data_IF_729455735155
#
_entry.id   IF_729455735155
#
_cell.length_a   1.000
_cell.length_b   1.000
_cell.length_c   1.000
_cell.angle_alpha   90.00
_cell.angle_beta   90.00
_cell.angle_gamma   90.00
#
_symmetry.space_group_name_H-M   'P 1'
#
loop_
_entity.id
_entity.type
_entity.pdbx_description
1 polymer ?
#
# COMPACT_ATOMS: atom_id res chain seq x y z
N UNK A 1 -20.09 -2.75 5.90
CA UNK A 1 -19.80 -4.02 6.66
C UNK A 1 -18.54 -4.65 6.73
N UNK A 2 -17.77 -4.80 7.33
CA UNK A 2 -16.21 -4.78 7.63
C UNK A 2 -15.84 -6.28 7.02
N UNK A 3 -14.96 -6.65 6.36
CA UNK A 3 -14.70 -7.42 5.77
C UNK A 3 -13.74 -8.47 7.03
N UNK A 4 -14.17 -9.79 7.33
CA UNK A 4 -13.56 -10.90 8.75
C UNK A 4 -12.62 -11.79 8.12
N UNK A 5 -12.93 -11.47 6.77
CA UNK A 5 -11.75 -12.99 6.08
C UNK A 5 -10.90 -11.99 5.30
N UNK A 6 -9.68 -12.70 5.90
CA UNK A 6 -8.61 -12.63 4.76
C UNK A 6 -8.97 -13.44 3.69
N UNK A 7 -8.68 -12.74 2.25
CA UNK A 7 -9.01 -13.12 1.06
C UNK A 7 -7.11 -13.42 0.19
N UNK A 8 -6.56 -14.05 -0.23
CA UNK A 8 -4.89 -14.09 -1.24
C UNK A 8 -5.25 -13.39 -2.09
N UNK A 9 -6.41 -13.78 -2.68
CA UNK A 9 -6.73 -12.93 -3.96
C UNK A 9 -6.80 -11.77 -4.30
N UNK A 10 -7.34 -10.92 -3.06
CA UNK A 10 -7.47 -9.92 -2.53
C UNK A 10 -6.24 -8.65 -2.79
N UNK A 11 -4.76 -9.64 -2.81
CA UNK A 11 -3.78 -9.26 -2.60
C UNK A 11 -2.68 -9.22 -3.66
N UNK A 12 -2.13 -8.33 -4.09
CA UNK A 12 -0.71 -8.30 -5.22
C UNK A 12 0.63 -8.08 -4.54
N UNK A 13 1.77 -8.76 -5.17
CA UNK A 13 2.87 -8.25 -4.83
C UNK A 13 2.99 -7.11 -4.88
N UNK A 14 3.72 -6.29 -3.68
CA UNK A 14 4.05 -4.80 -4.18
C UNK A 14 5.48 -4.76 -4.57
N UNK A 15 4.96 -3.89 -5.79
CA UNK A 15 6.79 -3.61 -6.83
C UNK A 15 7.15 -1.87 -5.95
N UNK A 16 7.65 -1.89 -5.25
CA UNK A 16 8.19 -0.31 -4.56
C UNK A 16 9.57 -0.82 -5.51
N UNK A 17 10.51 -0.59 -6.48
CA UNK A 17 11.34 -0.46 -7.21
C UNK A 17 12.28 0.91 -6.93
N UNK A 18 13.27 0.63 -5.83
CA UNK A 18 14.24 1.14 -5.51
C UNK A 18 13.51 1.98 -3.83
N UNK A 19 12.29 1.24 -3.65
CA UNK A 19 11.94 1.25 -2.23
C UNK A 19 11.63 3.13 -2.10
N UNK A 20 10.59 3.75 -3.24
CA UNK A 20 10.45 5.08 -3.60
C UNK A 20 9.41 5.57 -2.36
N UNK A 21 8.37 4.40 -2.66
CA UNK A 21 7.19 4.48 -1.84
C UNK A 21 7.12 4.86 -0.57
N UNK A 22 8.11 3.86 0.29
CA UNK A 22 9.14 3.98 1.58
C UNK A 22 9.20 5.07 1.87
N UNK A 23 10.19 5.49 1.22
CA UNK A 23 10.83 6.65 1.45
C UNK A 23 10.66 7.97 1.40
N UNK A 24 9.06 8.18 0.58
CA UNK A 24 8.66 9.49 0.42
C UNK A 24 7.29 9.80 1.19
N UNK A 25 6.62 8.14 1.55
CA UNK A 25 5.15 8.16 2.19
C UNK A 25 5.65 7.47 3.88
N UNK A 26 6.69 6.98 4.32
CA UNK A 26 6.59 6.08 5.30
C UNK A 26 5.73 4.88 5.54
N UNK A 27 5.55 4.75 4.51
CA UNK A 27 4.42 3.03 4.38
C UNK A 27 5.23 2.17 5.25
N UNK A 28 4.36 1.76 6.11
CA UNK A 28 4.41 1.12 7.17
C UNK A 28 3.48 -0.53 6.95
N UNK A 29 3.82 -1.57 7.49
CA UNK A 29 3.00 -3.00 7.18
C UNK A 29 1.15 -2.37 8.34
N UNK A 30 0.06 -2.33 7.48
CA UNK A 30 -1.04 -1.70 8.11
C UNK A 30 -0.93 -2.50 9.10
N UNK A 31 -1.06 -4.22 9.67
CA UNK A 31 -0.99 -5.11 11.01
C UNK A 31 -0.12 -4.57 11.46
N UNK A 32 1.19 -4.81 11.53
CA UNK A 32 2.30 -4.44 12.46
C UNK A 32 2.82 -3.47 12.36
N UNK A 33 2.96 -2.21 11.64
CA UNK A 33 3.75 -1.27 11.61
C UNK A 33 5.22 -1.46 11.33
N UNK A 34 5.81 -2.48 11.03
CA UNK A 34 6.99 -2.76 10.52
C UNK A 34 6.91 -1.87 9.06
N UNK A 35 8.48 -1.21 8.78
CA UNK A 35 9.00 -1.11 7.51
C UNK A 35 9.18 -2.08 6.57
N UNK A 36 9.00 -3.15 6.37
CA UNK A 36 9.04 -3.99 5.51
C UNK A 36 7.31 -4.72 4.75
N UNK A 37 7.32 -4.30 3.01
CA UNK A 37 6.15 -4.55 2.66
C UNK A 37 6.49 -5.23 1.57
N UNK A 38 5.70 -6.56 1.42
CA UNK A 38 5.80 -7.80 0.34
C UNK A 38 4.23 -7.76 -0.14
N UNK A 39 3.09 -7.32 0.32
CA UNK A 39 2.38 -7.48 -0.73
C UNK A 39 1.09 -5.95 -0.45
N UNK A 40 0.57 -5.60 -1.21
CA UNK A 40 -0.51 -4.56 -1.01
C UNK A 40 -1.93 -5.27 -2.15
N UNK A 41 -2.96 -4.15 -1.50
CA UNK A 41 -4.27 -4.68 -1.98
C UNK A 41 -4.63 -4.50 -3.48
N UNK A 42 -5.14 -5.77 -4.08
CA UNK A 42 -5.35 -5.35 -5.17
C UNK A 42 -6.04 -4.42 -6.16
N UNK A 43 -6.57 -3.38 -5.67
CA UNK A 43 -7.25 -2.49 -5.74
C UNK A 43 -5.84 -0.84 -5.79
N UNK A 44 -5.47 -1.31 -5.09
CA UNK A 44 -3.97 -0.23 -4.91
C UNK A 44 -3.45 -0.04 -6.65
N UNK A 45 -3.19 1.53 -6.64
CA UNK A 45 -3.16 2.10 -7.52
C UNK A 45 -1.68 1.99 -8.16
N UNK A 46 -0.83 2.44 -9.65
CA UNK A 46 0.66 2.54 -9.69
C UNK A 46 1.67 2.93 -8.62
N UNK A 47 2.30 2.37 -8.13
CA UNK A 47 3.42 2.76 -7.22
C UNK A 47 4.61 4.34 -7.82
N UNK A 48 4.70 5.36 -7.22
CA UNK A 48 5.51 6.39 -7.53
C UNK A 48 6.57 6.00 -8.42
N UNK A 49 7.10 4.90 -8.03
CA UNK A 49 8.68 4.78 -8.57
C UNK A 49 7.86 4.15 -10.06
N UNK A 50 7.24 3.46 -10.09
CA UNK A 50 6.38 2.74 -11.35
C UNK A 50 5.76 4.06 -12.30
N UNK A 51 5.36 5.25 -11.69
CA UNK A 51 4.85 6.29 -12.63
C UNK A 51 6.31 7.43 -12.98
N UNK A 52 6.84 7.57 -12.47
CA UNK A 52 8.09 8.39 -12.60
C UNK A 52 9.07 7.67 -13.72
N UNK A 53 9.03 6.31 -13.53
CA UNK A 53 9.98 5.59 -14.45
C UNK A 53 9.27 5.36 -16.21
N UNK A 54 7.91 5.23 -16.26
CA UNK A 54 6.92 5.50 -17.30
C UNK A 54 7.45 6.45 -17.59
N UNK A 55 6.90 7.86 -16.87
CA UNK A 55 7.25 8.89 -17.62
C UNK A 55 8.28 9.60 -17.74
N UNK A 56 9.64 8.76 -17.70
CA UNK A 56 10.54 9.34 -17.92
C UNK A 56 11.05 8.09 -19.48
N UNK A 57 10.55 7.15 -19.60
CA UNK A 57 10.86 6.66 -21.01
C UNK A 57 10.00 7.07 -21.79
N UNK A 58 9.05 7.86 -21.75
CA UNK A 58 8.17 8.23 -22.70
C UNK A 58 8.36 10.17 -23.10
N UNK A 59 8.99 11.03 -22.03
CA UNK A 59 10.48 11.91 -21.85
C UNK A 59 11.41 11.92 -21.01
N UNK A 60 12.13 11.47 -21.58
CA UNK A 60 13.67 11.59 -21.31
C UNK A 60 13.83 13.05 -20.67
N UNK A 61 13.55 13.80 -21.26
CA UNK A 61 14.05 15.11 -20.75
C UNK A 61 12.96 15.95 -19.68
N UNK A 62 12.13 15.62 -19.33
CA UNK A 62 11.09 15.11 -18.42
C UNK A 62 11.60 16.29 -17.29
N UNK A 63 10.88 17.45 -16.59
CA UNK A 63 12.07 18.43 -15.72
C UNK A 63 11.08 18.14 -14.66
N UNK A 64 11.54 18.07 -13.32
CA UNK A 64 11.39 18.08 -12.09
C UNK A 64 9.96 18.76 -11.82
N UNK A 65 9.61 19.44 -12.24
CA UNK A 65 8.45 20.26 -11.75
C UNK A 65 7.09 19.51 -12.84
N UNK A 66 7.41 18.91 -13.89
CA UNK A 66 6.61 18.24 -14.47
C UNK A 66 6.45 17.15 -14.09
N UNK A 67 7.11 16.46 -13.66
CA UNK A 67 7.34 15.16 -12.65
C UNK A 67 6.53 15.24 -11.39
N UNK A 68 6.66 16.22 -10.97
CA UNK A 68 5.93 16.84 -9.48
C UNK A 68 4.91 16.92 -9.57
N UNK A 69 4.14 17.50 -10.72
CA UNK A 69 2.55 17.55 -10.71
C UNK A 69 2.22 16.16 -11.28
N UNK A 70 2.81 15.46 -12.06
CA UNK A 70 2.42 14.23 -12.51
C UNK A 70 2.30 13.22 -11.04
N UNK A 71 2.94 13.03 -10.27
CA UNK A 71 2.97 12.26 -9.12
C UNK A 71 2.01 12.68 -7.98
N UNK A 72 1.67 14.07 -7.78
CA UNK A 72 0.47 14.63 -6.89
C UNK A 72 -0.96 14.04 -6.77
N UNK A 73 -1.46 13.32 -8.05
CA UNK A 73 -2.53 13.13 -8.30
C UNK A 73 -2.76 11.31 -7.82
N UNK A 74 -1.84 10.73 -8.06
CA UNK A 74 -1.15 9.30 -7.55
C UNK A 74 -1.06 9.25 -5.91
N UNK A 75 -0.62 10.48 -5.35
CA UNK A 75 -0.41 10.53 -3.67
C UNK A 75 -1.59 10.32 -3.22
N UNK A 76 -2.72 11.16 -3.80
CA UNK A 76 -3.88 11.46 -3.41
C UNK A 76 -5.14 10.16 -3.34
N UNK A 77 -4.59 9.23 -4.61
CA UNK A 77 -5.41 7.91 -4.99
C UNK A 77 -4.93 7.11 -4.08
N UNK A 78 -3.32 6.93 -3.74
CA UNK A 78 -3.24 6.06 -2.51
C UNK A 78 -3.34 6.15 -1.32
N UNK A 79 -3.93 7.68 -0.90
CA UNK A 79 -4.81 8.06 0.66
C UNK A 79 -5.94 7.30 0.35
N UNK A 80 -6.78 7.76 -0.77
CA UNK A 80 -7.90 7.14 -1.30
C UNK A 80 -8.62 5.92 -0.56
N UNK A 81 -7.12 5.02 -1.38
CA UNK A 81 -7.82 3.43 -1.40
C UNK A 81 -7.73 2.83 -0.26
N UNK A 82 -6.60 3.78 0.79
CA UNK A 82 -5.81 3.09 2.26
C UNK A 82 -7.15 3.72 3.30
N UNK A 83 -7.50 4.77 2.91
CA UNK A 83 -9.14 5.36 3.54
C UNK A 83 -10.28 4.35 2.98
N UNK A 84 -10.19 3.74 2.01
CA UNK A 84 -11.22 3.02 1.85
C UNK A 84 -11.12 1.52 2.01
N UNK A 85 -9.51 1.11 2.03
CA UNK A 85 -9.75 -0.62 2.57
C UNK A 85 -9.75 -0.24 4.51
N UNK A 86 -8.65 0.87 5.10
CA UNK A 86 -9.11 1.05 6.62
C UNK A 86 -11.27 0.77 6.74
N UNK A 87 -11.85 1.67 6.20
CA UNK A 87 -12.84 1.56 6.29
C UNK A 87 -14.15 0.55 6.04
N UNK A 88 -13.14 -0.72 5.17
CA UNK A 88 -13.77 -2.13 5.07
C UNK A 88 -13.33 -2.81 6.10
N UNK A 89 -12.30 -2.55 7.16
CA UNK A 89 -11.26 -3.85 7.77
C UNK A 89 -10.92 -4.26 6.37
N UNK A 90 -9.48 -3.98 6.19
CA UNK A 90 -8.70 -4.30 5.00
C UNK A 90 -7.61 -3.65 5.16
N UNK A 91 -5.98 -4.47 5.11
CA UNK A 91 -5.00 -3.65 5.11
C UNK A 91 -4.67 -3.61 3.80
N UNK A 92 -4.14 -1.83 3.62
CA UNK A 92 -3.39 -1.64 2.17
C UNK A 92 -2.01 -2.65 2.24
N UNK A 93 -1.52 -2.09 3.12
CA UNK A 93 -0.04 -2.44 2.86
C UNK A 93 0.09 -4.32 3.81
N UNK A 94 1.10 -4.52 3.30
CA UNK A 94 1.22 -6.03 3.87
C UNK A 94 2.64 -6.85 3.97
N UNK A 95 3.22 -7.15 5.14
CA UNK A 95 4.75 -7.38 5.25
C UNK A 95 4.50 -8.97 5.17
N UNK A 96 5.38 -9.91 4.69
CA UNK A 96 5.28 -11.47 4.27
C UNK A 96 4.73 -12.59 5.74
N UNK A 97 5.44 -11.94 6.51
CA UNK A 97 4.91 -12.18 8.31
C UNK A 97 3.41 -12.02 8.11
N UNK A 98 2.99 -11.29 8.04
CA UNK A 98 1.52 -10.64 8.75
C UNK A 98 0.75 -11.70 7.28
N UNK A 99 1.19 -11.49 6.23
CA UNK A 99 0.44 -12.39 5.09
C UNK A 99 0.04 -13.38 5.32
N UNK A 100 1.55 -14.16 5.66
CA UNK A 100 1.42 -15.86 6.01
C UNK A 100 0.65 -16.20 7.17
N UNK A 101 0.24 -15.33 8.54
CA UNK A 101 -0.24 -15.51 9.40
C UNK A 101 -1.54 -15.18 9.17
N UNK A 102 -2.16 -14.25 8.67
CA UNK A 102 -3.26 -13.80 7.90
C UNK A 102 -3.71 -15.10 7.50
N UNK A 103 -3.06 -16.07 6.07
CA UNK A 103 -3.36 -16.79 5.33
C UNK A 103 -3.93 -18.32 6.32
N UNK A 104 -3.20 -17.90 7.73
CA UNK A 104 -2.81 -19.65 8.50
C UNK A 104 -4.11 -19.22 9.10
N UNK A 105 -4.77 -18.03 9.57
CA UNK A 105 -6.08 -17.77 10.63
C UNK A 105 -4.99 -17.77 11.74
N UNK A 106 -3.90 -16.90 11.52
CA UNK A 106 -2.63 -17.22 13.22
C UNK A 106 -3.22 -15.72 13.50
N UNK A 107 -3.84 -14.87 12.63
CA UNK A 107 -4.24 -13.89 13.52
C UNK A 107 -5.24 -13.18 12.62
N UNK A 108 -6.13 -12.11 12.99
CA UNK A 108 -7.72 -11.85 12.49
C UNK A 108 -7.63 -10.16 11.81
N UNK A 109 -8.26 -10.06 11.03
CA UNK A 109 -7.81 -8.20 10.42
C UNK A 109 -9.27 -7.56 11.14
N UNK A 110 -10.06 -8.18 12.46
CA UNK A 110 -10.66 -7.58 13.37
C UNK A 110 -10.02 -6.87 14.35
N UNK A 111 -9.05 -7.54 14.90
CA UNK A 111 -7.71 -6.98 15.97
C UNK A 111 -6.81 -5.78 15.50
N UNK A 112 -6.84 -4.93 14.26
CA UNK A 112 -6.20 -4.04 13.46
C UNK A 112 -6.93 -3.11 13.84
N UNK A 113 -7.16 -1.90 14.85
CA UNK A 113 -7.23 -1.18 15.59
C UNK A 113 -8.70 -0.86 16.38
N UNK A 114 -8.40 -2.12 17.42
CA UNK A 114 -9.34 -2.52 18.52
C UNK A 114 -8.43 -2.03 20.26
N UNK A 115 -6.69 -1.56 19.90
CA UNK A 115 -6.08 -1.11 20.77
C UNK A 115 -6.31 0.40 20.65
N UNK A 116 -7.27 1.35 20.91
CA UNK A 116 -7.25 2.64 21.71
C UNK A 116 -8.34 2.95 22.60
N UNK A 117 -8.73 2.06 23.63
CA UNK A 117 -9.84 2.82 24.48
C UNK A 117 -9.03 2.11 25.86
N UNK A 118 -8.24 2.94 26.30
CA UNK A 118 -8.22 2.96 27.93
C UNK A 118 -8.04 4.43 28.76
#
# INVERSE_FOLDING_TARGET
MKKTTFIKEDFKKFEDNKNVMMQLFGITCSVCGIDEIAYTAINAPKTIGQIAHEAYEENPDISDEELDKLIESPIKLWQEVDDYNSSIGVPTFVCDNCYDQLLNNEIHISNIGQEEEE
#
